data_IF_687471341363
#
_entry.id   IF_687471341363
#
_cell.length_a   1.000
_cell.length_b   1.000
_cell.length_c   1.000
_cell.angle_alpha   90.00
_cell.angle_beta   90.00
_cell.angle_gamma   90.00
#
_symmetry.space_group_name_H-M   'P 1'
#
loop_
_entity.id
_entity.type
_entity.pdbx_description
1 polymer ?
#
# COMPACT_ATOMS: atom_id res chain seq x y z
N UNK A 1 -12.48 -1.26 17.98
CA UNK A 1 -13.42 -1.43 16.44
C UNK A 1 -13.12 -0.34 15.85
N UNK A 2 -13.00 -0.46 15.01
CA UNK A 2 -12.72 1.02 13.85
C UNK A 2 -13.53 0.78 12.31
N UNK A 3 -14.32 1.72 11.86
CA UNK A 3 -13.65 2.17 10.27
C UNK A 3 -12.81 2.01 9.65
N UNK A 4 -12.79 1.47 8.65
CA UNK A 4 -11.92 1.48 7.94
C UNK A 4 -11.86 1.61 6.66
N UNK A 5 -11.31 2.33 5.96
CA UNK A 5 -10.98 2.16 4.12
C UNK A 5 -9.83 1.73 3.21
N UNK A 6 -9.51 0.82 2.71
CA UNK A 6 -9.38 0.14 2.06
C UNK A 6 -8.77 0.01 0.51
N UNK A 7 -7.92 0.83 0.03
CA UNK A 7 -7.47 0.66 -1.68
C UNK A 7 -7.53 -0.20 -2.02
N UNK A 8 -8.09 -0.63 -3.26
CA UNK A 8 -7.13 -1.63 -3.81
C UNK A 8 -7.53 -2.76 -3.61
N UNK A 9 -8.73 -3.39 -2.80
CA UNK A 9 -9.09 -4.53 -2.31
C UNK A 9 -9.52 -5.52 -3.10
N UNK A 10 -9.72 -5.58 -4.39
CA UNK A 10 -10.02 -6.98 -5.38
C UNK A 10 -9.48 -7.93 -5.14
N UNK A 11 -8.21 -8.17 -5.46
CA UNK A 11 -7.37 -9.24 -5.37
C UNK A 11 -6.09 -9.26 -4.01
N UNK A 12 -5.10 -9.99 -3.95
CA UNK A 12 -3.66 -9.96 -3.35
C UNK A 12 -3.73 -9.14 -1.32
N UNK A 13 -2.94 -8.32 -1.36
CA UNK A 13 -2.90 -7.96 -0.27
C UNK A 13 -4.11 -7.27 0.46
N UNK A 14 -4.80 -6.42 -0.40
CA UNK A 14 -5.88 -5.22 0.04
C UNK A 14 -6.92 -6.29 0.19
N UNK A 15 -7.49 -7.55 -0.54
CA UNK A 15 -8.29 -8.45 -0.58
C UNK A 15 -7.81 -9.20 0.94
N UNK A 16 -7.17 -9.67 1.20
CA UNK A 16 -6.86 -10.37 2.50
C UNK A 16 -6.90 -9.57 3.98
N UNK A 17 -6.53 -8.17 3.79
CA UNK A 17 -6.61 -7.32 4.80
C UNK A 17 -8.19 -6.74 4.94
N UNK A 18 -8.85 -6.59 4.04
CA UNK A 18 -10.47 -6.57 3.83
C UNK A 18 -11.18 -7.38 5.07
N UNK A 19 -10.56 -9.20 4.71
CA UNK A 19 -10.99 -9.92 5.37
C UNK A 19 -11.01 -10.57 6.26
N UNK A 20 -9.64 -9.69 7.11
CA UNK A 20 -8.66 -10.16 8.19
C UNK A 20 -9.40 -9.42 9.30
N UNK A 21 -9.45 -7.64 9.15
CA UNK A 21 -10.11 -6.79 9.36
C UNK A 21 -11.54 -7.29 10.05
N UNK A 22 -12.47 -7.38 9.22
CA UNK A 22 -13.65 -7.89 9.35
C UNK A 22 -13.88 -8.76 10.08
N UNK A 23 -13.14 -10.14 9.90
CA UNK A 23 -12.84 -10.72 10.98
C UNK A 23 -12.86 -10.84 12.47
N UNK A 24 -12.06 -9.48 12.31
CA UNK A 24 -11.57 -8.88 13.73
C UNK A 24 -12.41 -7.91 14.20
N UNK A 25 -13.55 -8.01 13.41
CA UNK A 25 -15.13 -7.42 14.19
C UNK A 25 -14.94 -5.42 13.15
N UNK A 26 -13.79 -5.18 12.54
CA UNK A 26 -13.76 -3.80 12.06
C UNK A 26 -15.15 -3.42 11.46
N UNK A 27 -15.55 -2.09 10.81
CA UNK A 27 -16.51 -1.88 9.52
C UNK A 27 -15.28 -1.73 8.72
N UNK A 28 -15.48 -2.64 7.47
CA UNK A 28 -14.77 -2.07 6.44
C UNK A 28 -15.04 -1.85 5.39
N UNK A 29 -14.42 -0.84 5.21
CA UNK A 29 -14.77 -0.68 3.34
C UNK A 29 -13.84 -0.81 2.31
N UNK A 30 -14.08 -1.71 1.40
CA UNK A 30 -13.06 -2.67 0.50
C UNK A 30 -13.34 -2.05 -0.98
N UNK A 31 -12.27 -1.02 -1.14
CA UNK A 31 -12.91 -0.34 -2.04
C UNK A 31 -11.95 -0.87 -3.92
N UNK A 32 -12.99 -0.77 -4.55
CA UNK A 32 -12.44 -1.43 -6.01
C UNK A 32 -12.05 -0.01 -7.15
N UNK A 33 -11.58 -0.22 -8.33
CA UNK A 33 -11.81 1.16 -9.09
C UNK A 33 -13.04 0.71 -9.85
N UNK A 34 -13.04 -0.48 -10.63
CA UNK A 34 -13.81 -0.75 -11.60
C UNK A 34 -15.28 -1.80 -11.02
N UNK A 35 -16.13 -1.79 -10.09
CA UNK A 35 -17.09 -3.01 -9.48
C UNK A 35 -18.08 -3.70 -9.88
N UNK A 36 -18.21 -2.34 -11.09
CA UNK A 36 -19.63 -2.87 -12.19
C UNK A 36 -19.04 -3.73 -13.44
N UNK A 37 -17.74 -3.62 -13.36
CA UNK A 37 -17.18 -4.41 -14.57
C UNK A 37 -15.62 -5.12 -14.13
N UNK A 38 -15.01 -4.41 -14.58
CA UNK A 38 -13.65 -5.25 -14.31
C UNK A 38 -13.81 -6.24 -12.98
N UNK A 39 -13.85 -5.55 -11.83
CA UNK A 39 -14.26 -6.12 -10.76
C UNK A 39 -15.15 -6.51 -10.43
N UNK A 40 -16.51 -7.30 -10.96
CA UNK A 40 -17.44 -7.42 -10.64
C UNK A 40 -17.86 -8.89 -9.81
N UNK A 41 -16.81 -9.98 -10.19
CA UNK A 41 -17.19 -11.19 -9.44
C UNK A 41 -16.07 -11.09 -8.02
N UNK A 42 -14.69 -10.09 -8.23
CA UNK A 42 -14.44 -9.92 -6.82
C UNK A 42 -15.17 -9.49 -6.19
N UNK A 43 -16.17 -8.08 -6.18
CA UNK A 43 -17.70 -7.62 -5.61
C UNK A 43 -18.19 -8.55 -5.34
N UNK A 44 -18.79 -9.49 -5.80
CA UNK A 44 -19.52 -10.61 -6.13
C UNK A 44 -19.28 -11.62 -4.79
N UNK A 45 -17.73 -11.79 -4.63
CA UNK A 45 -17.63 -12.98 -4.10
C UNK A 45 -17.71 -12.78 -2.32
N UNK A 46 -16.84 -11.32 -2.35
CA UNK A 46 -16.31 -10.45 -1.58
C UNK A 46 -18.03 -9.89 -0.20
N UNK A 47 -18.85 -9.55 -0.97
CA UNK A 47 -20.26 -9.60 -0.39
C UNK A 47 -20.67 -10.86 -0.37
N UNK A 48 -20.85 -12.01 -0.85
CA UNK A 48 -21.64 -13.38 -0.48
C UNK A 48 -20.86 -13.36 0.71
N UNK A 49 -19.35 -13.55 0.88
CA UNK A 49 -18.58 -13.98 2.06
C UNK A 49 -18.87 -13.22 3.31
N UNK A 50 -19.38 -11.52 2.89
CA UNK A 50 -19.35 -11.11 4.07
C UNK A 50 -20.88 -11.33 4.51
N UNK A 51 -21.84 -11.30 3.82
CA UNK A 51 -23.46 -11.81 4.51
C UNK A 51 -22.92 -13.36 4.91
N UNK A 52 -22.32 -14.30 4.33
CA UNK A 52 -22.23 -15.50 4.95
C UNK A 52 -21.81 -15.94 6.63
N UNK A 53 -20.27 -14.60 6.55
CA UNK A 53 -20.16 -14.73 7.90
C UNK A 53 -20.47 -14.02 8.86
N UNK A 54 -21.61 -12.80 8.37
CA UNK A 54 -22.35 -11.69 9.17
C UNK A 54 -21.28 -10.20 9.63
N UNK A 55 -20.15 -10.30 8.46
CA UNK A 55 -19.26 -9.00 8.39
C UNK A 55 -19.83 -7.61 8.12
N UNK A 56 -19.04 -6.84 8.82
CA UNK A 56 -19.51 -5.68 8.51
C UNK A 56 -18.57 -4.74 7.55
N UNK A 57 -18.43 -5.55 6.23
CA UNK A 57 -17.88 -4.91 4.94
C UNK A 57 -18.78 -4.76 4.25
N UNK A 58 -18.34 -3.72 3.76
CA UNK A 58 -19.19 -3.13 2.46
C UNK A 58 -17.90 -2.59 0.96
N UNK A 59 -18.37 -2.85 -0.29
CA UNK A 59 -17.70 -2.48 -1.09
C UNK A 59 -18.18 -1.32 -1.82
N UNK A 60 -17.10 -0.66 -2.23
CA UNK A 60 -17.12 1.07 -2.64
C UNK A 60 -16.11 1.75 -3.55
N UNK A 61 -17.07 1.60 -4.83
CA UNK A 61 -15.86 2.37 -5.74
C UNK A 61 -14.78 3.58 -5.42
N UNK A 62 -13.21 3.47 -5.64
CA UNK A 62 -12.67 3.98 -5.38
C UNK A 62 -11.68 3.81 -6.51
N UNK A 63 -11.38 5.06 -7.72
CA UNK A 63 -10.47 5.19 -8.19
C UNK A 63 -9.30 5.82 -7.74
N UNK A 64 -7.95 5.35 -7.67
CA UNK A 64 -6.98 6.27 -6.61
C UNK A 64 -6.54 7.45 -8.07
N UNK A 65 -6.64 7.60 -8.98
CA UNK A 65 -6.15 8.33 -10.50
C UNK A 65 -7.23 9.65 -10.18
N UNK A 66 -8.39 9.52 -9.59
CA UNK A 66 -8.94 9.91 -9.48
C UNK A 66 -9.46 11.02 -8.20
N UNK A 67 -9.48 12.16 -8.00
CA UNK A 67 -9.86 13.19 -6.92
C UNK A 67 -11.20 13.20 -6.49
N UNK A 68 -12.11 13.31 -7.53
CA UNK A 68 -13.40 13.20 -7.13
C UNK A 68 -14.08 11.34 -6.67
N UNK A 69 -12.92 10.76 -7.26
CA UNK A 69 -13.77 9.11 -6.80
C UNK A 69 -13.06 9.14 -5.19
N UNK A 70 -11.77 10.08 -4.78
CA UNK A 70 -11.35 9.10 -3.68
C UNK A 70 -12.50 10.47 -2.78
N UNK A 71 -12.66 11.62 -3.44
CA UNK A 71 -13.68 12.44 -2.39
C UNK A 71 -15.05 11.64 -1.99
N UNK A 72 -15.71 11.49 -2.92
CA UNK A 72 -17.04 10.39 -2.84
C UNK A 72 -17.25 9.35 -2.32
N UNK A 73 -15.72 8.67 -2.40
CA UNK A 73 -15.60 7.10 -1.09
C UNK A 73 -15.51 7.58 -0.21
N UNK A 74 -15.00 8.28 0.33
CA UNK A 74 -14.48 8.89 1.75
C UNK A 74 -16.00 9.48 2.34
N UNK A 75 -16.17 10.90 1.84
CA UNK A 75 -18.11 11.20 1.68
C UNK A 75 -18.95 9.70 2.28
N UNK A 76 -19.18 8.68 1.68
CA UNK A 76 -19.91 7.60 1.81
C UNK A 76 -19.99 6.55 3.14
N UNK A 77 -18.30 6.55 2.75
CA UNK A 77 -17.85 6.35 4.62
C UNK A 77 -18.28 7.12 5.32
N UNK A 78 -18.24 8.52 5.44
CA UNK A 78 -18.58 9.36 6.23
C UNK A 78 -20.00 9.49 6.76
N UNK A 79 -20.53 8.91 5.41
CA UNK A 79 -22.57 9.49 5.49
C UNK A 79 -22.72 7.82 6.27
N UNK A 80 -22.69 7.05 6.51
CA UNK A 80 -23.04 5.87 6.95
C UNK A 80 -22.77 5.42 7.98
N UNK A 81 -21.20 6.26 8.54
CA UNK A 81 -21.32 5.97 9.99
C UNK A 81 -20.65 6.76 10.42
N UNK A 82 -20.06 6.96 12.24
CA UNK A 82 -19.98 8.43 13.45
C UNK A 82 -18.71 8.60 12.44
N UNK A 83 -17.94 8.33 11.67
CA UNK A 83 -16.57 8.81 11.08
C UNK A 83 -15.70 7.57 10.10
N UNK A 84 -14.34 8.00 9.90
CA UNK A 84 -13.16 7.29 9.77
C UNK A 84 -12.02 7.39 10.41
N UNK A 85 -11.28 6.02 11.17
CA UNK A 85 -10.85 5.56 11.68
C UNK A 85 -9.40 5.24 11.38
N UNK A 86 -9.54 4.57 10.19
CA UNK A 86 -8.47 4.57 9.51
C UNK A 86 -8.17 4.47 8.19
N UNK A 87 -7.27 4.55 7.10
CA UNK A 87 -7.06 4.97 5.60
C UNK A 87 -5.97 3.77 5.29
N UNK A 88 -5.61 2.38 4.76
CA UNK A 88 -4.81 1.39 4.65
C UNK A 88 -4.61 1.87 2.70
N UNK A 89 -3.55 2.58 2.36
CA UNK A 89 -3.20 3.19 1.42
C UNK A 89 -2.19 1.31 0.66
N UNK A 90 -3.17 0.63 0.07
CA UNK A 90 -2.61 -0.54 -0.55
C UNK A 90 -2.32 -0.90 -2.16
N UNK A 91 -3.50 0.01 -2.88
CA UNK A 91 -3.39 0.21 -4.54
C UNK A 91 -2.55 0.51 -4.91
N UNK A 92 -2.11 -0.23 -5.74
CA UNK A 92 -0.90 -0.02 -6.14
C UNK A 92 -0.68 -1.39 -7.73
N UNK A 93 0.17 -1.21 -8.39
CA UNK A 93 0.84 -2.03 -9.53
C UNK A 93 2.06 -2.13 -9.77
N UNK A 94 2.92 -2.83 -10.46
CA UNK A 94 3.93 -3.31 -11.21
C UNK A 94 4.22 -3.26 -12.25
N UNK A 95 5.52 -2.67 -12.89
CA UNK A 95 5.58 -2.66 -14.24
C UNK A 95 7.25 -3.24 -14.38
N UNK A 96 7.42 -4.24 -15.21
CA UNK A 96 8.97 -5.40 -15.49
C UNK A 96 9.04 -4.77 -17.08
N UNK A 97 10.01 -4.39 -17.06
CA UNK A 97 11.01 -4.04 -18.42
C UNK A 97 12.11 -3.19 -18.25
N UNK A 98 12.83 -3.21 -19.75
CA UNK A 98 14.18 -1.94 -19.58
C UNK A 98 13.71 -0.68 -19.08
N UNK A 99 14.30 0.23 -17.98
CA UNK A 99 14.15 1.37 -17.51
C UNK A 99 14.08 2.32 -19.39
N UNK A 100 14.67 2.14 -20.46
CA UNK A 100 14.67 3.33 -21.73
C UNK A 100 13.70 2.98 -22.50
N UNK A 101 12.87 1.66 -22.17
CA UNK A 101 11.80 1.41 -23.21
C UNK A 101 10.37 1.77 -22.40
N UNK A 102 10.46 2.61 -21.17
CA UNK A 102 9.64 2.71 -20.79
C UNK A 102 9.28 4.15 -21.14
N UNK A 103 8.44 4.90 -21.59
CA UNK A 103 7.62 6.21 -21.72
C UNK A 103 7.70 7.10 -20.66
N UNK A 104 7.40 8.56 -20.58
CA UNK A 104 7.32 8.79 -20.08
C UNK A 104 6.19 9.03 -19.20
N UNK A 105 4.89 8.89 -20.28
CA UNK A 105 3.95 8.37 -19.60
C UNK A 105 3.52 7.02 -19.07
N UNK A 106 4.54 5.99 -19.47
CA UNK A 106 4.22 4.48 -18.57
C UNK A 106 4.79 5.37 -17.17
N UNK A 107 5.90 5.69 -17.14
CA UNK A 107 6.43 6.19 -15.78
C UNK A 107 5.34 6.73 -14.99
N UNK A 108 5.06 8.12 -15.50
CA UNK A 108 3.96 9.11 -14.93
C UNK A 108 2.45 8.58 -14.36
N UNK A 109 1.88 7.40 -15.65
CA UNK A 109 0.61 6.60 -14.93
C UNK A 109 1.19 5.73 -13.64
N UNK A 110 2.21 5.41 -14.02
CA UNK A 110 2.54 4.06 -12.41
C UNK A 110 2.81 5.33 -11.17
N UNK A 111 3.48 6.28 -11.14
CA UNK A 111 3.36 7.52 -10.07
C UNK A 111 2.05 7.85 -9.96
N UNK A 112 1.42 7.97 -10.82
CA UNK A 112 -0.55 8.45 -10.39
C UNK A 112 -0.65 7.56 -9.33
N UNK A 113 -0.91 6.00 -10.20
CA UNK A 113 -1.18 4.97 -9.17
C UNK A 113 -1.07 4.99 -8.19
N UNK A 114 0.36 4.49 -7.97
CA UNK A 114 1.72 3.94 -7.01
C UNK A 114 1.65 5.06 -5.77
N UNK A 115 1.52 6.51 -6.29
CA UNK A 115 2.15 7.52 -4.98
C UNK A 115 1.05 8.15 -5.25
N UNK A 116 0.96 9.26 -6.09
CA UNK A 116 0.01 10.36 -6.34
C UNK A 116 -1.49 9.52 -5.89
N UNK A 117 -1.90 8.65 -6.29
CA UNK A 117 -3.12 7.90 -5.85
C UNK A 117 -3.35 7.80 -4.15
N UNK A 118 -2.10 7.94 -3.30
CA UNK A 118 -2.52 7.92 -2.09
C UNK A 118 -2.27 8.94 -1.59
N UNK A 119 -1.78 10.40 -1.95
CA UNK A 119 -2.51 11.45 -1.94
C UNK A 119 -2.92 12.08 -2.12
N UNK A 120 -4.55 11.56 -2.93
CA UNK A 120 -5.72 11.80 -3.65
C UNK A 120 -6.61 11.54 -2.50
N UNK A 121 -6.46 9.95 -2.09
CA UNK A 121 -7.10 9.85 -0.32
C UNK A 121 -6.42 10.46 0.57
N UNK A 122 -5.61 10.98 1.19
CA UNK A 122 -5.28 11.65 2.03
C UNK A 122 -6.02 12.92 2.17
N UNK A 123 -6.03 13.25 0.67
CA UNK A 123 -6.52 14.70 0.69
C UNK A 123 -8.14 14.52 1.36
N UNK A 124 -8.58 13.57 0.69
CA UNK A 124 -9.80 13.24 0.81
C UNK A 124 -10.37 13.58 2.68
N UNK A 125 -9.45 12.29 3.02
CA UNK A 125 -9.49 11.89 4.58
C UNK A 125 -9.07 12.55 5.84
N UNK A 126 -8.03 13.10 5.70
CA UNK A 126 -7.44 14.08 6.30
C UNK A 126 -8.04 15.16 7.21
N UNK A 127 -9.21 15.98 6.41
CA UNK A 127 -10.04 16.79 7.07
C UNK A 127 -10.75 16.12 8.10
N UNK A 128 -11.57 15.17 8.03
CA UNK A 128 -12.24 14.39 8.69
C UNK A 128 -11.21 14.54 9.68
N UNK A 129 -10.18 13.37 9.67
CA UNK A 129 -9.58 12.87 10.90
C UNK A 129 -8.94 14.08 11.27
N UNK A 130 -8.22 15.60 11.12
CA UNK A 130 -7.86 16.39 11.89
C UNK A 130 -8.80 16.62 12.96
N UNK A 131 -10.34 17.16 12.14
CA UNK A 131 -11.03 17.84 12.70
C UNK A 131 -11.44 17.17 14.00
N UNK A 132 -11.27 15.49 14.09
CA UNK A 132 -11.40 14.68 14.83
C UNK A 132 -10.29 14.59 15.91
N UNK A 133 -9.15 15.03 15.30
CA UNK A 133 -8.03 14.74 15.97
C UNK A 133 -7.36 13.35 16.25
N UNK A 134 -7.95 12.25 15.58
CA UNK A 134 -7.47 10.94 15.78
C UNK A 134 -7.89 10.46 14.63
N UNK A 135 -6.93 9.56 14.07
CA UNK A 135 -6.70 8.79 12.94
C UNK A 135 -5.56 7.62 12.91
N UNK A 136 -5.63 6.67 11.86
CA UNK A 136 -4.54 6.20 11.50
C UNK A 136 -4.15 6.03 10.01
N UNK A 137 -3.14 6.50 9.11
CA UNK A 137 -3.07 6.28 8.06
C UNK A 137 -1.69 4.72 7.62
N UNK A 138 -2.18 3.91 7.64
CA UNK A 138 -1.31 3.11 7.12
C UNK A 138 -0.63 2.54 5.26
N UNK A 139 0.17 2.66 5.33
CA UNK A 139 0.48 2.23 3.82
C UNK A 139 1.46 1.17 3.72
N UNK A 140 1.21 0.38 2.75
CA UNK A 140 1.61 -0.62 1.88
C UNK A 140 2.63 -0.11 1.04
N UNK A 141 3.62 -0.43 2.07
CA UNK A 141 4.49 0.31 1.27
C UNK A 141 5.47 -0.85 0.14
N UNK A 142 7.25 -1.28 0.59
CA UNK A 142 7.39 -2.93 -0.14
C UNK A 142 8.98 -2.40 0.38
N UNK A 143 10.03 -3.24 0.12
CA UNK A 143 10.84 -3.87 0.86
C UNK A 143 12.07 -3.40 -0.53
N UNK A 144 11.15 -3.26 -1.53
CA UNK A 144 12.06 -3.23 -3.29
C UNK A 144 12.55 -1.64 -3.28
N UNK A 145 12.36 -0.77 -2.99
CA UNK A 145 12.90 0.60 -2.70
C UNK A 145 14.23 0.53 -1.76
N UNK A 146 14.66 -0.57 -1.20
CA UNK A 146 16.22 -1.04 -0.82
C UNK A 146 17.18 -1.94 -1.36
N UNK A 147 16.25 -2.73 -1.96
CA UNK A 147 16.55 -4.07 -2.55
C UNK A 147 16.88 -3.57 -4.32
N UNK A 148 15.77 -2.70 -4.51
CA UNK A 148 16.54 -2.06 -6.54
C UNK A 148 16.82 -3.31 -6.80
N UNK A 149 15.91 -4.15 -7.35
CA UNK A 149 15.81 -5.46 -7.92
C UNK A 149 15.92 -4.89 -9.63
N UNK A 150 16.89 -5.33 -10.86
CA UNK A 150 16.82 -4.38 -12.32
C UNK A 150 15.58 -5.25 -12.64
N UNK A 151 14.99 -4.81 -13.76
CA UNK A 151 13.76 -4.26 -14.29
C UNK A 151 12.65 -4.24 -14.37
N UNK A 152 12.74 -3.26 -12.88
CA UNK A 152 11.63 -2.91 -12.37
C UNK A 152 11.27 -1.67 -11.89
N UNK A 153 12.43 -0.50 -12.32
CA UNK A 153 13.10 0.62 -12.36
C UNK A 153 12.02 1.57 -12.27
N UNK A 154 10.63 1.89 -12.52
CA UNK A 154 9.54 2.93 -12.46
C UNK A 154 8.90 2.13 -11.09
N UNK A 155 8.72 1.11 -10.95
CA UNK A 155 8.09 0.43 -9.96
C UNK A 155 8.70 0.85 -8.54
N UNK A 156 10.38 0.41 -8.49
CA UNK A 156 11.02 1.02 -7.24
C UNK A 156 11.12 2.54 -6.96
N UNK A 157 10.88 3.48 -8.57
CA UNK A 157 11.17 4.78 -7.77
C UNK A 157 9.46 5.34 -7.77
N UNK A 158 8.66 4.82 -8.06
CA UNK A 158 6.92 4.46 -7.29
C UNK A 158 6.57 4.50 -5.85
N UNK A 159 7.37 3.38 -5.46
CA UNK A 159 7.65 2.94 -4.42
C UNK A 159 8.43 3.60 -3.28
N UNK A 160 9.61 4.04 -3.99
CA UNK A 160 10.22 5.08 -2.54
C UNK A 160 9.85 6.34 -2.77
N UNK A 161 9.07 6.99 -3.66
CA UNK A 161 8.15 8.56 -3.90
C UNK A 161 7.11 8.28 -2.85
N UNK A 162 6.55 7.02 -3.13
CA UNK A 162 5.10 6.41 -1.91
C UNK A 162 5.67 6.73 -0.53
N UNK A 163 6.87 6.39 -0.15
CA UNK A 163 7.61 6.10 1.37
C UNK A 163 7.52 7.26 1.52
N UNK A 164 8.54 8.54 1.08
CA UNK A 164 8.92 9.50 0.74
C UNK A 164 7.88 10.25 1.51
N UNK A 165 6.73 10.35 0.93
CA UNK A 165 5.41 11.05 1.18
C UNK A 165 5.00 10.84 1.93
N UNK A 166 4.81 9.18 2.27
CA UNK A 166 4.15 9.03 3.63
C UNK A 166 4.76 9.64 4.67
N UNK A 167 6.57 9.46 4.98
CA UNK A 167 7.20 10.60 5.81
C UNK A 167 6.97 11.07 6.39
N UNK A 168 7.20 12.05 5.04
CA UNK A 168 6.93 13.56 5.19
C UNK A 168 5.13 14.10 6.18
N UNK A 169 4.54 12.83 5.02
CA UNK A 169 2.63 13.41 5.74
C UNK A 169 2.90 13.23 7.62
N UNK A 170 3.85 12.14 7.64
CA UNK A 170 3.65 11.52 9.47
C UNK A 170 4.03 12.96 10.20
N UNK A 171 5.06 13.76 10.00
CA UNK A 171 5.24 14.87 10.58
C UNK A 171 4.32 16.07 10.96
N UNK A 172 3.96 15.97 9.41
CA UNK A 172 2.60 17.17 9.64
C UNK A 172 1.26 16.72 10.82
N UNK A 173 1.23 15.76 9.68
CA UNK A 173 -0.61 15.12 10.69
C UNK A 173 0.09 14.18 12.16
N UNK A 174 0.95 14.09 12.63
CA UNK A 174 1.06 14.06 13.95
C UNK A 174 0.75 14.56 14.67
N UNK A 175 0.99 15.87 14.81
CA UNK A 175 0.55 17.27 15.57
C UNK A 175 -1.27 17.63 15.50
N UNK A 176 -2.21 16.49 14.30
CA UNK A 176 -3.48 16.10 14.82
C UNK A 176 -3.88 14.97 15.76
N UNK A 177 -2.74 14.60 16.40
CA UNK A 177 -3.25 13.02 16.71
C UNK A 177 -3.59 12.01 15.65
N UNK A 178 -2.95 11.74 14.89
CA UNK A 178 -2.99 11.08 13.63
C UNK A 178 -1.95 10.41 13.45
N UNK A 179 -1.90 8.68 13.52
CA UNK A 179 -0.72 8.11 13.58
C UNK A 179 -0.72 7.67 11.82
N UNK A 180 0.92 7.17 11.76
CA UNK A 180 0.99 6.72 10.60
C UNK A 180 2.16 5.45 10.85
N UNK A 181 1.69 4.45 10.11
CA UNK A 181 2.72 3.16 10.20
C UNK A 181 2.79 2.95 8.36
N UNK A 182 4.15 2.12 8.23
CA UNK A 182 4.14 2.39 6.90
C UNK A 182 4.61 0.51 6.95
N UNK A 183 3.59 -0.40 6.40
CA UNK A 183 4.08 -1.74 6.06
C UNK A 183 5.13 -2.42 4.77
N UNK A 184 6.19 -2.62 5.11
CA UNK A 184 7.03 -3.14 3.92
C UNK A 184 6.79 -4.62 3.45
N UNK A 185 5.79 -4.56 3.04
CA UNK A 185 5.94 -6.47 2.26
C UNK A 185 7.34 -6.78 1.57
N UNK A 186 7.92 -7.91 1.67
CA UNK A 186 8.86 -8.20 0.38
C UNK A 186 8.28 -8.88 -0.65
N UNK A 187 9.11 -9.63 -1.39
CA UNK A 187 8.47 -10.39 -2.59
C UNK A 187 7.38 -10.83 -2.11
N UNK A 188 6.27 -11.13 -2.77
CA UNK A 188 4.76 -11.49 -2.45
C UNK A 188 4.67 -11.98 -4.44
N UNK A 189 5.20 -13.28 -3.81
CA UNK A 189 5.13 -14.62 -5.70
C UNK A 189 3.86 -15.01 -5.77
N UNK A 190 2.70 -15.34 -4.81
CA UNK A 190 1.75 -16.20 -4.72
C UNK A 190 0.86 -15.39 -3.99
N UNK A 191 -0.86 -15.72 -4.25
CA UNK A 191 -1.91 -14.84 -3.80
C UNK A 191 -2.45 -13.85 -4.21
N UNK A 192 -1.52 -13.24 -5.29
CA UNK A 192 -1.76 -12.07 -6.17
C UNK A 192 -1.58 -11.65 -6.95
N UNK A 193 -2.09 -11.06 -7.64
CA UNK A 193 -2.20 -10.72 -9.20
C UNK A 193 -0.91 -9.81 -9.70
N UNK A 194 0.14 -9.52 -8.74
CA UNK A 194 1.36 -8.53 -8.85
C UNK A 194 2.19 -8.85 -10.01
N UNK A 195 2.44 -10.16 -9.88
CA UNK A 195 3.68 -10.54 -11.10
C UNK A 195 2.69 -10.40 -12.48
N UNK A 196 1.10 -11.67 -12.45
CA UNK A 196 0.86 -12.20 -13.64
C UNK A 196 0.08 -10.65 -14.54
N UNK A 197 -0.27 -9.66 -13.39
CA UNK A 197 -0.96 -8.90 -13.82
C UNK A 197 0.45 -7.28 -14.19
N UNK A 198 1.03 -7.56 -14.14
CA UNK A 198 2.22 -6.78 -14.31
C UNK A 198 1.97 -5.97 -16.12
N UNK A 199 2.32 -4.54 -15.64
CA UNK A 199 2.01 -3.80 -17.21
C UNK A 199 3.75 -3.66 -17.71
N UNK A 200 4.04 -3.63 -18.99
CA UNK A 200 5.11 -3.86 -20.01
C UNK A 200 5.68 -2.28 -20.55
N UNK A 201 6.63 -1.91 -20.74
CA UNK A 201 7.06 -0.62 -21.16
C UNK A 201 6.23 -0.86 -22.66
N UNK A 202 6.01 0.48 -23.48
CA UNK A 202 4.89 0.63 -24.14
C UNK A 202 6.16 0.99 -25.73
N UNK A 203 7.53 1.33 -25.73
CA UNK A 203 8.07 1.80 -26.86
C UNK A 203 8.93 0.69 -26.85
N UNK A 204 7.91 -0.59 -28.04
CA UNK A 204 8.34 -2.11 -28.57
C UNK A 204 9.36 -1.81 -29.32
N UNK A 205 10.27 -0.89 -30.20
CA UNK A 205 11.25 -0.11 -30.78
C UNK A 205 12.69 -0.11 -29.89
N UNK A 206 12.38 0.31 -28.71
CA UNK A 206 13.73 0.89 -27.71
C UNK A 206 13.70 -0.75 -27.07
N UNK A 207 12.72 -1.42 -26.79
CA UNK A 207 12.60 -2.85 -26.09
C UNK A 207 13.37 -3.92 -27.11
N UNK A 208 12.92 -3.75 -27.94
CA UNK A 208 14.00 -4.63 -29.19
C UNK A 208 14.95 -5.08 -29.24
N UNK A 209 15.79 -3.25 -28.46
CA UNK A 209 17.11 -3.47 -28.94
C UNK A 209 17.91 -3.48 -27.53
N UNK A 210 17.29 -4.44 -26.57
CA UNK A 210 17.46 -4.91 -25.51
C UNK A 210 17.22 -6.44 -25.29
N UNK A 211 17.06 -7.00 -26.41
CA UNK A 211 16.49 -8.41 -26.60
C UNK A 211 17.21 -9.69 -26.66
N UNK A 212 19.46 -9.18 -26.13
CA UNK A 212 19.70 -9.98 -25.51
C UNK A 212 19.40 -10.29 -24.19
N UNK A 213 19.03 -9.17 -23.55
CA UNK A 213 18.73 -9.63 -21.86
C UNK A 213 17.19 -10.00 -21.47
N UNK A 214 16.09 -10.31 -22.64
CA UNK A 214 15.18 -11.25 -22.36
C UNK A 214 15.13 -12.22 -21.79
N UNK A 215 15.36 -13.01 -21.71
CA UNK A 215 15.92 -14.22 -21.02
C UNK A 215 15.92 -13.93 -19.47
N UNK A 216 16.73 -12.60 -18.99
CA UNK A 216 16.61 -12.48 -17.42
C UNK A 216 15.07 -11.85 -17.05
N UNK A 217 14.99 -11.07 -17.95
CA UNK A 217 13.13 -10.47 -17.79
C UNK A 217 12.23 -11.47 -17.42
N UNK A 218 12.58 -12.52 -18.16
CA UNK A 218 11.34 -13.13 -18.61
C UNK A 218 11.64 -13.93 -17.27
N UNK A 219 12.51 -14.44 -16.52
CA UNK A 219 12.72 -14.93 -15.41
C UNK A 219 12.82 -14.19 -13.91
N UNK A 220 11.96 -12.69 -14.08
CA UNK A 220 12.10 -11.98 -13.37
C UNK A 220 11.12 -12.64 -12.03
N UNK A 221 10.40 -13.15 -12.57
CA UNK A 221 8.92 -13.88 -11.25
C UNK A 221 9.68 -15.25 -10.75
N UNK A 222 10.25 -16.14 -11.43
CA UNK A 222 11.12 -17.18 -10.93
C UNK A 222 12.47 -16.84 -9.60
N UNK A 223 12.79 -16.01 -10.31
CA UNK A 223 13.82 -15.27 -9.59
C UNK A 223 13.64 -14.24 -7.86
N UNK A 224 12.53 -14.08 -8.58
CA UNK A 224 11.48 -14.08 -6.94
C UNK A 224 11.36 -14.94 -5.53
N UNK A 225 10.72 -15.88 -6.34
CA UNK A 225 9.99 -17.31 -5.40
C UNK A 225 12.00 -17.92 -5.29
N UNK A 226 12.64 -18.30 -5.77
CA UNK A 226 13.77 -18.77 -5.26
C UNK A 226 14.74 -17.57 -4.06
N UNK A 227 14.30 -16.52 -3.90
CA UNK A 227 14.79 -16.09 -2.73
C UNK A 227 14.14 -16.46 -1.50
N UNK A 228 13.27 -17.50 -1.80
CA UNK A 228 12.80 -17.88 -0.14
C UNK A 228 13.70 -19.50 0.33
N UNK A 229 13.49 -19.75 1.27
CA UNK A 229 14.32 -20.75 2.07
C UNK A 229 13.01 -22.03 1.66
N UNK A 230 13.83 -23.68 1.09
CA UNK A 230 12.77 -24.26 0.82
C UNK A 230 11.67 -24.97 2.10
N UNK A 231 10.47 -24.65 2.13
CA UNK A 231 9.12 -24.14 2.18
C UNK A 231 8.61 -23.01 3.05
N UNK A 232 9.19 -22.73 2.57
CA UNK A 232 8.79 -21.13 3.29
C UNK A 232 7.96 -20.56 2.09
N UNK A 233 7.03 -19.63 2.83
CA UNK A 233 5.82 -19.28 1.09
C UNK A 233 5.94 -17.72 1.62
N UNK A 234 5.72 -16.74 0.38
CA UNK A 234 5.61 -15.24 1.12
C UNK A 234 3.73 -15.43 0.73
N UNK A 235 3.31 -15.38 1.96
CA UNK A 235 1.32 -15.72 1.53
C UNK A 235 1.37 -13.96 2.00
N UNK A 236 0.17 -13.01 1.11
CA UNK A 236 -0.22 -11.77 1.59
C UNK A 236 -0.78 -11.77 2.96
N UNK A 237 -1.75 -13.02 3.50
CA UNK A 237 -1.70 -13.34 4.76
C UNK A 237 -1.31 -12.41 5.76
N UNK A 238 0.37 -13.04 5.41
CA UNK A 238 0.95 -12.19 6.61
C UNK A 238 1.53 -11.03 6.47
N UNK A 239 1.18 -10.27 5.65
CA UNK A 239 1.21 -8.96 5.23
C UNK A 239 -0.61 -7.95 6.07
N UNK A 240 -1.58 -9.03 5.96
CA UNK A 240 -3.11 -8.62 6.11
C UNK A 240 -2.88 -8.68 7.73
N UNK A 241 -2.19 -9.92 8.59
CA UNK A 241 -2.29 -10.14 9.63
C UNK A 241 -1.44 -9.34 10.63
N UNK A 242 -0.07 -8.57 9.97
CA UNK A 242 0.39 -7.52 10.22
C UNK A 242 -0.29 -6.26 10.77
N UNK A 243 -0.69 -5.53 9.28
CA UNK A 243 -1.96 -4.70 9.10
C UNK A 243 -2.70 -4.87 10.46
N UNK A 244 -3.68 -5.95 10.82
CA UNK A 244 -4.55 -6.06 12.04
C UNK A 244 -3.75 -6.03 13.13
N UNK A 245 -2.87 -6.53 13.60
CA UNK A 245 -2.04 -6.61 14.92
C UNK A 245 -1.53 -4.89 14.89
N UNK A 246 -1.35 -4.24 13.75
CA UNK A 246 -0.74 -2.67 14.11
C UNK A 246 -2.25 -1.72 14.39
N UNK A 247 -3.09 -1.97 13.63
CA UNK A 247 -4.50 -1.74 13.89
C UNK A 247 -5.47 -1.85 15.39
N UNK A 248 -4.78 -2.89 16.44
CA UNK A 248 -5.24 -3.59 17.60
C UNK A 248 -4.44 -2.71 18.70
N UNK A 249 -3.05 -2.15 18.08
CA UNK A 249 -2.56 -1.34 19.06
C UNK A 249 -3.14 0.04 19.70
N UNK A 250 -2.87 0.28 21.01
CA UNK A 250 -3.29 1.56 21.53
C UNK A 250 -2.57 2.88 20.99
N UNK A 251 -3.66 3.96 20.79
CA UNK A 251 -3.00 5.05 20.23
C UNK A 251 -1.70 5.46 20.99
N UNK A 252 -0.51 5.96 20.13
CA UNK A 252 0.54 6.08 20.78
C UNK A 252 1.72 4.77 20.69
N UNK A 253 1.07 3.83 20.24
CA UNK A 253 2.49 2.26 20.41
C UNK A 253 2.45 1.91 18.76
N UNK A 254 1.56 2.19 17.91
CA UNK A 254 2.00 1.76 16.65
C UNK A 254 3.73 1.95 15.96
N UNK A 255 3.79 0.96 15.42
CA UNK A 255 5.29 1.28 15.52
C UNK A 255 5.37 2.25 13.39
N UNK A 256 6.28 3.19 13.66
CA UNK A 256 6.79 3.85 12.30
C UNK A 256 6.87 2.64 10.84
N UNK A 257 7.61 1.98 11.43
CA UNK A 257 7.98 0.48 10.03
C UNK A 257 7.77 -0.70 10.81
N UNK A 258 7.48 -1.43 9.71
CA UNK A 258 6.38 -2.74 10.13
C UNK A 258 7.50 -3.61 8.63
N UNK A 259 8.46 -4.69 9.36
CA UNK A 259 8.96 -4.98 7.59
C UNK A 259 8.39 -6.50 7.57
N UNK A 260 7.68 -7.16 6.77
CA UNK A 260 7.07 -8.47 6.41
C UNK A 260 7.60 -9.21 5.22
N UNK A 261 9.06 -9.81 5.85
CA UNK A 261 9.71 -10.46 4.60
C UNK A 261 10.27 -11.89 4.56
N UNK A 262 9.60 -12.55 4.13
CA UNK A 262 9.58 -13.81 4.13
C UNK A 262 10.97 -14.32 3.31
N UNK A 263 11.83 -13.83 2.61
CA UNK A 263 13.25 -13.28 1.71
C UNK A 263 14.31 -13.15 2.97
N UNK A 264 13.68 -12.68 4.11
CA UNK A 264 14.94 -11.96 5.25
C UNK A 264 16.21 -11.10 4.44
N UNK A 265 15.56 -10.58 3.08
CA UNK A 265 16.41 -9.25 2.53
C UNK A 265 17.74 -8.51 3.55
N UNK A 266 17.08 -8.68 4.98
CA UNK A 266 17.95 -7.59 5.86
C UNK A 266 17.57 -6.28 6.08
N UNK A 267 16.18 -5.89 5.01
CA UNK A 267 15.76 -4.35 4.91
C UNK A 267 15.15 -3.93 6.18
N UNK A 268 14.85 -4.31 7.01
CA UNK A 268 14.56 -4.36 8.55
C UNK A 268 15.76 -3.48 9.10
N UNK A 269 16.61 -3.84 8.84
CA UNK A 269 18.33 -3.46 9.30
C UNK A 269 18.50 -2.02 8.76
N UNK A 270 18.51 -2.14 7.80
CA UNK A 270 18.65 -0.78 6.82
C UNK A 270 17.52 0.43 7.17
N UNK A 271 16.30 -0.12 7.34
CA UNK A 271 15.12 0.79 7.70
C UNK A 271 15.33 1.00 8.79
N UNK A 272 15.76 0.36 10.00
CA UNK A 272 16.24 0.84 11.31
C UNK A 272 17.26 1.65 11.62
N UNK A 273 18.05 1.67 10.73
CA UNK A 273 19.31 2.58 10.57
C UNK A 273 18.72 4.08 10.14
N UNK A 274 17.91 4.42 8.71
CA UNK A 274 18.05 5.07 8.05
C UNK A 274 16.48 5.90 9.07
N UNK A 275 15.78 5.24 9.36
CA UNK A 275 14.92 5.98 10.90
C UNK A 275 15.56 6.85 11.87
N UNK A 276 16.71 6.34 12.55
CA UNK A 276 17.92 6.73 13.52
C UNK A 276 18.37 8.04 12.56
N UNK A 277 18.62 7.66 11.55
CA UNK A 277 19.04 8.95 10.91
C UNK A 277 18.10 9.57 10.75
N UNK A 278 17.42 9.43 10.15
CA UNK A 278 15.90 10.60 9.85
C UNK A 278 15.91 11.51 11.42
N UNK A 279 15.55 10.80 12.47
CA UNK A 279 15.03 11.46 13.63
C UNK A 279 15.95 12.24 14.19
N UNK A 280 17.55 12.17 14.02
CA UNK A 280 18.28 12.39 14.42
C UNK A 280 18.51 13.53 13.73
N UNK A 281 18.11 14.04 11.97
CA UNK A 281 18.52 15.56 11.38
C UNK A 281 17.01 16.28 12.02
N UNK A 282 15.62 15.33 12.24
CA UNK A 282 14.33 16.16 12.26
C UNK A 282 14.72 16.94 13.81
N UNK A 283 15.32 16.39 14.64
CA UNK A 283 15.48 16.99 15.96
C UNK A 283 16.63 18.38 15.98
N UNK A 284 17.77 17.98 15.34
CA UNK A 284 18.90 18.86 14.88
C UNK A 284 17.82 19.78 13.84
N UNK A 285 17.05 19.64 13.53
CA UNK A 285 16.33 21.31 12.78
C UNK A 285 15.53 21.70 13.64
N UNK A 286 15.37 21.47 14.83
CA UNK A 286 14.35 21.86 16.15
C UNK A 286 12.56 21.26 15.61
N UNK A 287 12.68 20.34 15.15
CA UNK A 287 10.81 19.94 15.04
C UNK A 287 10.81 18.64 15.59
N UNK A 288 11.23 18.54 17.03
CA UNK A 288 11.06 17.14 17.76
C UNK A 288 9.65 16.54 17.94
N UNK A 289 9.05 17.19 18.15
CA UNK A 289 8.01 17.43 18.55
C UNK A 289 6.71 16.57 16.90
N UNK A 290 7.22 16.63 16.10
CA UNK A 290 6.57 16.42 14.47
C UNK A 290 7.14 14.72 14.69
N UNK A 291 7.79 14.10 15.61
CA UNK A 291 8.02 12.80 15.50
C UNK A 291 7.29 12.00 16.47
N UNK A 292 6.30 12.69 17.14
CA UNK A 292 5.66 12.17 17.88
C UNK A 292 3.67 12.66 17.90
N UNK A 293 3.23 11.79 17.84
CA UNK A 293 1.73 11.78 18.32
C UNK A 293 1.35 12.80 18.93
N UNK A 294 0.36 13.99 18.91
CA UNK A 294 -0.03 14.71 20.13
C UNK A 294 -1.01 14.16 20.49
N UNK A 295 -1.67 13.90 21.61
CA UNK A 295 -2.82 13.63 22.17
C UNK A 295 -4.19 14.55 21.84
#
# INVERSE_FOLDING_TARGET
MSTVLITGSSTGIGRRTAETLAVAGHTVYATMRDPGNRDAGAVSDLKALARLRGWKLRVVELDVTSQASAEAAVRHVLDETDGLDAVVHNAGHLYIGYVEAFTDNDVSHLLDVNTIGAHRVNRAALPHMRSRRSGTLLYVGSTIQVTTPPFLGPYVASKAAFDALAVVTSYEVSQFGIETSIVMPGAITQGTNHFPGAGHASDLRVAVQYAELDPLVERTHEAHEQLFAPGTTADPQSVADEIERILALPVGSKPFRSVVDAAEAGVDHVMAFSDLTREAFVRRLGFAETLKVKP
#
